data_IF_352359439773
#
_entry.id   IF_352359439773
#
_cell.length_a   1.000
_cell.length_b   1.000
_cell.length_c   1.000
_cell.angle_alpha   90.00
_cell.angle_beta   90.00
_cell.angle_gamma   90.00
#
_symmetry.space_group_name_H-M   'P 1'
#
loop_
_entity.id
_entity.type
_entity.pdbx_description
1 polymer ?
#
# COMPACT_ATOMS: atom_id res chain seq x y z
N UNK A 1 10.14 7.97 15.09
CA UNK A 1 11.27 8.83 15.18
C UNK A 1 11.61 9.34 13.71
N UNK A 2 12.07 8.38 12.64
CA UNK A 2 12.69 8.86 11.29
C UNK A 2 11.43 10.26 10.84
N UNK A 3 10.76 9.60 10.42
CA UNK A 3 9.56 10.15 10.14
C UNK A 3 9.39 11.98 10.60
N UNK A 4 9.17 12.37 11.72
CA UNK A 4 9.38 13.63 12.62
C UNK A 4 10.58 13.71 12.08
N UNK A 5 11.84 13.49 12.30
CA UNK A 5 13.48 14.09 12.15
C UNK A 5 13.16 14.76 10.54
N UNK A 6 12.57 13.73 9.79
CA UNK A 6 12.62 14.65 7.83
C UNK A 6 11.15 15.68 7.88
N UNK A 7 10.08 15.95 8.75
CA UNK A 7 9.17 16.48 8.78
C UNK A 7 10.14 17.95 9.41
N UNK A 8 10.72 18.03 10.23
CA UNK A 8 11.51 18.63 11.09
C UNK A 8 12.49 19.64 10.34
N UNK A 9 12.79 18.73 9.51
CA UNK A 9 14.01 19.18 8.29
C UNK A 9 13.08 20.03 7.55
N UNK A 10 12.32 19.15 6.87
CA UNK A 10 11.74 19.97 5.50
C UNK A 10 10.77 21.47 6.48
N UNK A 11 10.38 20.92 7.33
CA UNK A 11 9.64 22.62 8.18
C UNK A 11 10.78 23.61 8.42
N UNK A 12 12.08 23.24 8.95
CA UNK A 12 13.47 24.04 8.79
C UNK A 12 13.82 24.85 7.52
N UNK A 13 13.60 24.03 6.76
CA UNK A 13 14.01 24.17 5.12
C UNK A 13 13.14 25.28 4.19
N UNK A 14 11.70 25.04 4.61
CA UNK A 14 10.62 26.01 4.35
C UNK A 14 10.64 27.24 4.83
N UNK A 15 11.37 27.34 6.19
CA UNK A 15 11.10 28.56 7.03
C UNK A 15 12.20 29.54 7.06
N UNK A 16 12.80 29.19 5.68
CA UNK A 16 13.91 30.18 6.06
C UNK A 16 14.28 30.58 4.61
N UNK A 17 14.91 31.54 3.93
CA UNK A 17 14.62 32.14 2.65
C UNK A 17 15.41 31.42 1.37
N UNK A 18 14.77 31.80 0.57
CA UNK A 18 15.12 30.64 -0.93
C UNK A 18 16.36 31.05 -1.22
N UNK A 19 17.14 32.21 -0.95
CA UNK A 19 18.56 32.51 -1.51
C UNK A 19 19.35 31.31 -0.75
N UNK A 20 19.63 30.66 0.18
CA UNK A 20 20.31 29.81 0.72
C UNK A 20 20.56 28.76 -0.37
N UNK A 21 21.81 28.37 -1.14
CA UNK A 21 22.42 27.49 -1.60
C UNK A 21 21.88 25.84 -0.97
N UNK A 22 22.07 25.89 -0.24
CA UNK A 22 21.60 24.60 0.86
C UNK A 22 20.31 23.81 0.62
N UNK A 23 19.33 24.92 0.23
CA UNK A 23 18.09 24.63 0.60
C UNK A 23 17.93 23.38 -0.47
N UNK A 24 17.79 22.90 -1.46
CA UNK A 24 17.72 21.71 -2.56
C UNK A 24 18.47 20.29 -1.45
N UNK A 25 19.59 20.25 -0.61
CA UNK A 25 20.30 19.32 -0.06
C UNK A 25 19.64 19.02 0.70
N UNK A 26 19.05 19.43 1.62
CA UNK A 26 17.75 19.79 2.58
C UNK A 26 16.45 18.89 2.52
N UNK A 27 16.09 19.74 1.62
CA UNK A 27 14.21 19.12 0.83
C UNK A 27 14.71 17.63 0.42
N UNK A 28 15.62 17.35 -0.54
CA UNK A 28 16.07 15.73 -0.71
C UNK A 28 16.41 15.23 0.52
N UNK A 29 17.20 15.61 1.55
CA UNK A 29 17.21 14.45 2.62
C UNK A 29 16.04 14.23 3.58
N UNK A 30 15.03 15.61 3.63
CA UNK A 30 13.93 15.18 4.65
C UNK A 30 13.68 14.01 3.97
N UNK A 31 13.36 14.66 2.31
CA UNK A 31 12.09 13.74 1.67
C UNK A 31 12.63 12.17 1.92
N UNK A 32 14.03 11.86 1.75
CA UNK A 32 14.22 10.56 2.07
C UNK A 32 14.32 10.26 2.98
N UNK A 33 14.45 10.72 3.96
CA UNK A 33 14.09 10.58 5.38
C UNK A 33 12.60 9.96 5.73
N UNK A 34 11.80 10.81 5.34
CA UNK A 34 10.28 10.82 5.33
C UNK A 34 10.02 9.38 4.58
N UNK A 35 10.52 8.89 3.43
CA UNK A 35 10.28 7.90 2.61
C UNK A 35 10.86 6.66 3.62
N UNK A 36 11.67 6.54 4.10
CA UNK A 36 11.90 5.76 4.49
C UNK A 36 11.43 5.41 5.95
N UNK A 37 11.04 6.37 6.46
CA UNK A 37 10.05 6.18 7.79
C UNK A 37 8.57 5.90 7.64
N UNK A 38 8.27 6.25 6.89
CA UNK A 38 6.17 5.67 5.94
C UNK A 38 6.92 4.36 5.35
N UNK A 39 7.56 3.73 4.58
CA UNK A 39 7.86 2.50 4.48
C UNK A 39 8.19 1.94 5.38
N UNK A 40 8.75 2.28 6.96
CA UNK A 40 8.46 1.42 7.71
C UNK A 40 7.17 1.22 8.75
N UNK A 41 6.87 1.92 8.24
CA UNK A 41 5.47 2.31 9.62
C UNK A 41 4.08 1.81 8.41
N UNK A 42 4.05 1.96 7.62
CA UNK A 42 2.68 1.54 6.58
C UNK A 42 2.12 -0.08 7.19
N UNK A 43 3.65 -0.75 6.70
CA UNK A 43 3.19 -2.28 6.52
C UNK A 43 3.04 -2.89 8.22
N UNK A 44 3.76 -2.13 9.38
CA UNK A 44 3.72 -2.31 10.52
C UNK A 44 2.51 -1.50 11.50
N UNK A 45 2.33 -0.84 10.92
CA UNK A 45 0.87 -0.20 11.61
C UNK A 45 -0.05 -0.95 12.05
N UNK A 46 -0.82 -1.17 10.83
CA UNK A 46 -2.22 -1.72 10.61
C UNK A 46 -2.06 -3.28 11.03
N UNK A 47 -1.15 -3.94 10.57
CA UNK A 47 -0.91 -5.56 10.95
C UNK A 47 -0.62 -5.64 12.68
N UNK A 48 -0.11 -4.73 13.12
CA UNK A 48 -0.23 -4.24 14.68
C UNK A 48 -1.43 -4.39 14.91
N UNK A 49 -1.78 -3.46 14.68
CA UNK A 49 -3.60 -3.12 15.54
C UNK A 49 -4.48 -3.62 15.35
N UNK A 50 -4.15 -4.75 13.42
CA UNK A 50 -4.96 -6.21 13.80
C UNK A 50 -4.36 -6.68 14.46
N UNK A 51 -3.49 -7.59 14.91
CA UNK A 51 -2.66 -8.43 15.75
C UNK A 51 -3.56 -8.25 17.05
N UNK A 52 -4.27 -7.45 17.91
CA UNK A 52 -4.81 -7.12 19.04
C UNK A 52 -5.95 -7.38 19.13
N UNK A 53 -6.82 -8.12 17.65
CA UNK A 53 -7.91 -8.61 17.92
C UNK A 53 -8.09 -9.89 17.27
N UNK A 54 -8.97 -11.34 18.46
CA UNK A 54 -9.07 -12.78 17.83
C UNK A 54 -9.64 -13.21 16.87
N UNK A 55 -9.44 -13.81 16.25
CA UNK A 55 -10.22 -14.71 14.96
C UNK A 55 -11.93 -14.58 15.49
N UNK A 56 -12.38 -14.51 16.33
CA UNK A 56 -13.81 -14.77 16.46
C UNK A 56 -13.80 -12.97 16.81
N UNK A 57 -13.32 -12.25 16.58
CA UNK A 57 -14.00 -10.66 17.03
C UNK A 57 -14.16 -10.30 15.07
N UNK A 58 -13.82 -10.64 14.41
CA UNK A 58 -13.95 -10.52 12.91
C UNK A 58 -14.60 -9.18 12.68
N UNK A 59 -16.06 -8.50 13.46
CA UNK A 59 -16.38 -7.85 13.25
C UNK A 59 -15.95 -6.70 13.62
N UNK A 60 -15.29 -6.64 15.06
CA UNK A 60 -14.47 -5.89 15.80
C UNK A 60 -13.32 -5.06 14.61
N UNK A 61 -12.33 -6.08 14.37
CA UNK A 61 -11.28 -6.13 13.46
C UNK A 61 -11.78 -5.07 11.99
N UNK A 62 -12.91 -5.61 11.26
CA UNK A 62 -13.55 -4.71 10.41
C UNK A 62 -13.87 -3.36 10.76
N UNK A 63 -14.61 -3.22 11.56
CA UNK A 63 -14.48 -1.90 12.20
C UNK A 63 -13.38 -0.90 12.30
N UNK A 64 -12.41 -1.42 13.44
CA UNK A 64 -10.98 -0.86 13.14
C UNK A 64 -10.30 -0.42 11.85
N UNK A 65 -10.82 -1.30 10.67
CA UNK A 65 -9.91 -0.48 9.19
C UNK A 65 -10.94 0.12 8.94
N UNK A 66 -12.20 -0.06 8.92
CA UNK A 66 -13.01 0.80 8.48
C UNK A 66 -12.66 2.46 9.11
N UNK A 67 -12.69 2.71 10.42
CA UNK A 67 -12.19 3.86 11.27
C UNK A 67 -10.83 3.85 10.67
N UNK A 68 -10.09 3.52 10.51
CA UNK A 68 -8.54 3.56 10.23
C UNK A 68 -8.59 4.41 8.79
N UNK A 69 -9.40 3.55 7.38
CA UNK A 69 -9.66 4.68 6.50
C UNK A 69 -10.27 5.44 6.44
N UNK A 70 -11.31 5.45 7.17
CA UNK A 70 -12.14 7.00 7.23
C UNK A 70 -11.32 8.10 8.11
N UNK A 71 -9.82 8.14 8.75
CA UNK A 71 -9.13 8.57 9.29
C UNK A 71 -8.52 9.18 8.34
N UNK A 72 -7.74 8.12 7.35
CA UNK A 72 -6.66 8.75 6.44
C UNK A 72 -6.87 9.36 5.61
N UNK A 73 -8.42 9.67 4.95
CA UNK A 73 -9.18 10.20 4.10
C UNK A 73 -9.57 11.74 5.19
N UNK A 74 -10.15 12.03 5.89
CA UNK A 74 -10.06 12.98 6.71
C UNK A 74 -9.11 13.69 6.99
N UNK A 75 -8.04 13.26 7.66
CA UNK A 75 -6.77 13.29 7.55
C UNK A 75 -6.53 14.27 6.50
N UNK A 76 -6.24 14.06 5.25
CA UNK A 76 -6.08 14.52 3.93
C UNK A 76 -6.89 15.61 3.65
N UNK A 77 -7.82 15.72 3.62
CA UNK A 77 -8.81 16.82 3.65
C UNK A 77 -8.51 18.27 5.01
N UNK A 78 -8.04 17.84 6.11
CA UNK A 78 -7.77 18.78 6.73
C UNK A 78 -6.24 19.43 6.73
N UNK A 79 -5.57 18.71 6.16
CA UNK A 79 -4.06 19.58 6.35
C UNK A 79 -3.48 19.83 5.03
N UNK A 80 -4.43 20.08 3.75
CA UNK A 80 -4.05 20.49 2.55
C UNK A 80 -3.84 22.11 2.82
N UNK A 81 -2.91 22.98 2.18
CA UNK A 81 -2.76 23.94 2.11
C UNK A 81 -3.71 24.54 0.77
N UNK A 82 -4.08 25.62 1.11
CA UNK A 82 -5.18 26.16 0.25
C UNK A 82 -4.23 27.25 -0.63
N UNK A 83 -3.27 26.99 -1.59
CA UNK A 83 -2.20 27.47 -2.41
C UNK A 83 -2.02 28.85 -1.34
N UNK A 84 -1.71 28.92 -0.17
CA UNK A 84 -1.25 30.12 0.39
C UNK A 84 0.43 29.73 0.46
N UNK A 85 1.55 30.42 0.04
CA UNK A 85 2.45 30.63 0.24
C UNK A 85 3.42 30.30 1.84
N UNK A 86 2.48 30.66 2.44
CA UNK A 86 2.80 30.80 4.38
C UNK A 86 2.44 29.62 5.01
N UNK A 87 1.72 28.57 4.13
CA UNK A 87 1.28 27.74 4.68
C UNK A 87 2.14 26.51 4.65
N UNK A 88 3.29 26.69 4.27
CA UNK A 88 4.31 25.21 3.90
C UNK A 88 4.64 25.01 5.77
N UNK A 89 5.55 25.79 6.18
CA UNK A 89 6.24 25.33 7.71
C UNK A 89 4.83 25.02 8.21
N UNK A 90 3.85 25.44 8.04
CA UNK A 90 2.51 25.03 8.83
C UNK A 90 2.18 23.29 8.65
N UNK A 91 2.04 23.32 7.69
CA UNK A 91 1.57 22.12 6.42
C UNK A 91 2.84 20.92 7.15
N UNK A 92 3.68 21.02 7.13
CA UNK A 92 5.22 19.93 7.40
C UNK A 92 4.96 20.32 9.16
N UNK A 93 5.07 21.30 9.79
CA UNK A 93 4.96 20.87 11.42
C UNK A 93 3.60 20.97 12.17
N UNK A 94 2.47 20.55 11.60
CA UNK A 94 1.43 19.97 11.98
C UNK A 94 1.13 18.42 12.46
N UNK A 95 1.89 17.98 11.09
CA UNK A 95 1.64 16.29 11.19
C UNK A 95 3.27 16.00 12.05
N UNK A 96 3.96 16.82 12.26
CA UNK A 96 5.17 16.49 12.52
C UNK A 96 5.05 16.58 14.42
N UNK A 97 3.93 17.34 14.71
CA UNK A 97 3.82 17.29 16.20
C UNK A 97 3.34 16.57 16.69
N UNK A 98 1.98 15.82 15.60
CA UNK A 98 1.30 14.68 15.30
C UNK A 98 1.22 13.26 15.66
N UNK A 99 2.03 13.10 15.06
CA UNK A 99 3.48 12.15 14.93
C UNK A 99 4.40 11.85 16.46
N UNK A 100 4.55 13.53 16.85
CA UNK A 100 5.43 13.32 18.49
C UNK A 100 3.91 12.32 19.39
N UNK A 101 2.87 13.17 19.35
CA UNK A 101 2.53 13.20 20.14
C UNK A 101 1.52 11.25 19.88
N UNK A 102 1.43 11.15 18.97
CA UNK A 102 0.79 9.55 18.31
C UNK A 102 2.02 8.64 18.68
N UNK A 103 3.34 9.09 19.22
CA UNK A 103 4.48 7.77 19.24
C UNK A 103 4.33 7.95 20.75
N UNK A 104 4.19 9.23 21.46
CA UNK A 104 4.34 9.39 23.15
C UNK A 104 2.77 8.14 23.49
N UNK A 105 2.04 8.42 22.76
CA UNK A 105 0.60 7.43 23.23
C UNK A 105 0.56 6.00 22.73
N UNK A 106 1.61 6.01 21.44
CA UNK A 106 1.78 4.31 21.47
C UNK A 106 2.74 4.07 22.20
N UNK A 107 3.71 4.91 22.35
CA UNK A 107 4.52 4.15 23.39
C UNK A 107 3.81 3.97 25.29
N UNK A 108 2.90 4.89 25.60
CA UNK A 108 2.15 4.20 26.91
C UNK A 108 1.08 3.42 26.28
N UNK A 109 0.71 3.03 26.06
CA UNK A 109 0.28 1.70 25.62
C UNK A 109 0.40 0.49 25.62
N UNK A 110 2.22 0.62 25.61
CA UNK A 110 2.64 -0.76 25.63
C UNK A 110 3.07 -1.83 26.33
N UNK A 111 2.48 -1.84 27.49
CA UNK A 111 1.67 -2.58 28.23
C UNK A 111 1.01 -3.49 27.97
N UNK A 112 -0.22 -2.91 27.07
CA UNK A 112 -1.66 -3.01 26.91
C UNK A 112 -1.40 -4.02 26.08
N UNK A 113 -0.44 -4.03 24.85
CA UNK A 113 -0.17 -4.89 23.73
C UNK A 113 0.16 -6.01 23.98
N UNK A 114 -0.55 -6.46 22.84
CA UNK A 114 -0.14 -8.50 22.43
C UNK A 114 0.57 -8.33 21.91
N UNK A 115 2.02 -8.45 21.79
CA UNK A 115 3.21 -8.89 21.93
C UNK A 115 3.24 -9.95 21.07
N UNK A 116 2.84 -10.52 19.56
CA UNK A 116 2.96 -11.56 19.18
C UNK A 116 4.70 -12.03 18.85
N UNK A 117 5.02 -13.31 19.19
CA UNK A 117 6.43 -13.62 19.26
C UNK A 117 7.09 -13.61 17.55
N UNK A 118 8.13 -13.19 17.81
CA UNK A 118 8.83 -13.32 16.25
C UNK A 118 9.23 -14.31 15.76
N UNK A 119 8.16 -14.33 14.18
CA UNK A 119 8.31 -15.67 13.41
C UNK A 119 9.61 -15.69 12.78
N UNK A 120 10.21 -16.37 11.86
CA UNK A 120 11.16 -16.81 11.06
C UNK A 120 11.18 -16.10 9.64
N UNK A 121 12.45 -15.63 9.18
CA UNK A 121 12.38 -14.78 8.06
C UNK A 121 11.57 -15.74 6.95
N UNK A 122 10.60 -15.61 6.60
CA UNK A 122 9.80 -15.96 5.44
C UNK A 122 10.42 -15.75 4.31
N UNK A 123 11.02 -14.26 4.20
CA UNK A 123 11.39 -13.77 2.88
C UNK A 123 12.77 -14.94 2.67
N UNK A 124 13.33 -15.09 3.58
CA UNK A 124 14.67 -15.40 3.42
C UNK A 124 14.40 -16.99 3.05
N UNK A 125 13.48 -17.74 4.00
CA UNK A 125 13.21 -19.07 3.95
C UNK A 125 12.41 -19.23 2.12
N UNK A 126 12.12 -18.21 1.48
CA UNK A 126 11.52 -18.41 0.09
C UNK A 126 12.69 -17.98 -0.59
N UNK A 127 13.47 -17.52 -0.89
CA UNK A 127 14.73 -16.73 -1.19
C UNK A 127 15.63 -18.17 -1.61
N UNK A 128 15.85 -18.94 -0.31
CA UNK A 128 16.72 -19.76 -0.01
C UNK A 128 16.36 -21.19 -1.10
N UNK A 129 14.62 -21.54 -0.66
CA UNK A 129 14.21 -22.09 -1.80
C UNK A 129 13.97 -22.22 -2.96
N UNK A 130 13.94 -20.83 -3.57
CA UNK A 130 14.46 -20.43 -5.40
C UNK A 130 15.38 -20.86 -5.28
N UNK A 131 16.32 -20.61 -5.04
CA UNK A 131 18.07 -20.74 -5.15
C UNK A 131 17.99 -22.26 -5.12
N UNK A 132 18.11 -22.97 -4.07
CA UNK A 132 17.74 -24.34 -4.17
C UNK A 132 17.32 -25.30 -5.44
N UNK A 133 16.04 -24.51 -6.02
CA UNK A 133 15.37 -25.17 -6.71
C UNK A 133 15.94 -24.98 -8.39
N UNK A 134 16.78 -24.24 -8.13
CA UNK A 134 17.35 -23.32 -9.42
C UNK A 134 18.39 -24.48 -9.46
N UNK A 135 19.36 -24.43 -8.13
CA UNK A 135 20.75 -25.01 -8.13
C UNK A 135 20.29 -26.79 -8.29
N UNK A 136 19.06 -26.98 -7.99
CA UNK A 136 18.58 -28.33 -7.91
C UNK A 136 18.03 -28.81 -9.42
N UNK A 137 17.49 -27.97 -10.60
CA UNK A 137 17.15 -27.87 -11.59
C UNK A 137 18.36 -28.43 -12.86
N UNK A 138 19.78 -27.73 -11.60
CA UNK A 138 21.13 -28.24 -12.95
C UNK A 138 21.66 -29.29 -12.29
N UNK A 139 21.61 -29.80 -11.33
CA UNK A 139 21.97 -31.46 -10.76
C UNK A 139 21.43 -32.36 -10.82
N UNK A 140 19.85 -32.02 -10.95
CA UNK A 140 18.74 -33.05 -11.57
C UNK A 140 18.27 -33.18 -12.64
N UNK A 141 18.02 -34.11 -13.28
CA UNK A 141 17.57 -34.31 -14.57
C UNK A 141 16.17 -34.92 -14.91
N UNK A 142 15.90 -35.32 -12.90
CA UNK A 142 14.64 -35.74 -13.26
C UNK A 142 13.31 -34.99 -13.96
N UNK A 143 12.32 -35.43 -14.49
CA UNK A 143 11.63 -35.06 -15.19
C UNK A 143 10.32 -34.17 -13.73
N UNK A 144 9.96 -33.68 -13.33
CA UNK A 144 9.35 -33.07 -12.39
C UNK A 144 8.04 -31.85 -13.31
N UNK A 145 6.63 -32.30 -12.43
CA UNK A 145 5.81 -31.64 -13.09
C UNK A 145 5.62 -29.66 -13.08
N UNK A 146 6.85 -29.56 -12.03
CA UNK A 146 7.26 -27.89 -11.95
C UNK A 146 8.70 -27.95 -11.03
N UNK A 147 9.18 -26.93 -12.25
CA UNK A 147 10.64 -26.93 -11.81
C UNK A 147 10.97 -26.30 -10.45
N UNK A 148 9.81 -25.99 -9.26
CA UNK A 148 10.16 -25.28 -7.90
C UNK A 148 9.93 -26.60 -6.70
N UNK A 149 9.63 -27.62 -8.05
CA UNK A 149 9.82 -29.51 -6.89
C UNK A 149 11.07 -29.56 -7.02
N UNK A 150 12.35 -29.04 -7.87
CA UNK A 150 13.62 -29.64 -7.90
C UNK A 150 13.99 -29.49 -6.56
N UNK A 151 13.42 -28.56 -5.77
CA UNK A 151 14.20 -28.01 -4.24
C UNK A 151 14.32 -29.23 -3.68
N UNK A 152 13.35 -30.39 -4.11
CA UNK A 152 13.82 -31.98 -3.12
C UNK A 152 14.82 -32.80 -3.38
N UNK A 153 15.82 -31.99 -4.14
CA UNK A 153 16.77 -33.28 -4.47
C UNK A 153 17.50 -33.70 -3.97
N UNK A 154 17.92 -33.45 -2.86
CA UNK A 154 18.40 -33.92 -1.49
C UNK A 154 17.30 -33.64 -0.23
N UNK A 155 16.32 -33.88 -0.18
CA UNK A 155 15.60 -33.95 0.73
C UNK A 155 15.00 -35.30 1.14
N UNK A 156 14.81 -35.75 2.45
CA UNK A 156 14.90 -37.23 2.55
C UNK A 156 13.51 -36.59 3.52
N UNK A 157 11.95 -37.16 3.85
CA UNK A 157 11.13 -36.92 4.47
C UNK A 157 11.00 -37.53 5.68
N UNK A 158 11.65 -38.52 5.57
CA UNK A 158 11.77 -39.44 7.22
C UNK A 158 12.95 -39.02 7.99
N UNK A 159 13.90 -38.26 7.65
CA UNK A 159 14.75 -37.61 8.86
C UNK A 159 14.78 -36.47 8.96
N UNK A 160 13.92 -35.41 8.10
CA UNK A 160 13.92 -33.95 8.28
C UNK A 160 12.85 -34.08 9.65
N UNK A 161 12.96 -33.35 10.90
CA UNK A 161 12.14 -33.24 11.78
C UNK A 161 10.80 -32.27 11.92
N UNK A 162 10.97 -31.33 10.87
CA UNK A 162 9.92 -30.66 10.37
C UNK A 162 9.35 -31.38 9.67
N UNK A 163 9.12 -32.83 9.05
CA UNK A 163 8.30 -33.53 8.08
C UNK A 163 7.70 -34.55 9.32
N UNK A 164 8.56 -34.86 10.25
CA UNK A 164 8.02 -35.96 11.44
C UNK A 164 7.06 -35.12 12.31
N UNK A 165 7.60 -33.83 12.84
CA UNK A 165 6.59 -32.81 13.51
C UNK A 165 5.37 -33.29 12.66
N UNK A 166 5.27 -33.20 11.38
CA UNK A 166 4.38 -33.34 10.96
C UNK A 166 3.21 -33.88 10.62
N UNK A 167 4.16 -35.66 10.11
CA UNK A 167 3.33 -36.62 10.30
C UNK A 167 2.84 -37.04 11.52
N UNK A 168 3.48 -36.67 12.77
CA UNK A 168 2.40 -36.70 14.25
C UNK A 168 1.62 -36.29 14.35
N UNK A 169 1.22 -34.62 13.98
CA UNK A 169 0.13 -33.54 13.69
C UNK A 169 -0.92 -34.33 12.94
N UNK A 170 -0.83 -34.23 11.56
CA UNK A 170 -1.67 -34.68 10.91
C UNK A 170 -2.30 -36.15 10.54
N UNK A 171 -1.50 -37.09 11.67
CA UNK A 171 -1.90 -38.78 10.93
C UNK A 171 -1.56 -39.41 9.89
N UNK A 172 -1.55 -38.53 8.22
CA UNK A 172 -0.92 -38.66 7.16
C UNK A 172 0.41 -39.39 6.99
N UNK A 173 0.39 -40.70 6.22
CA UNK A 173 2.14 -41.35 6.39
C UNK A 173 3.05 -40.24 5.75
N UNK A 174 2.26 -39.96 4.50
CA UNK A 174 2.80 -39.51 2.89
C UNK A 174 3.06 -37.63 2.69
N UNK A 175 2.77 -37.49 4.63
CA UNK A 175 2.67 -35.96 4.29
C UNK A 175 4.32 -35.12 4.27
N UNK A 176 4.56 -34.47 3.96
CA UNK A 176 6.04 -33.80 4.01
C UNK A 176 6.19 -32.35 3.77
N UNK A 177 6.07 -31.61 4.91
CA UNK A 177 6.21 -30.36 5.56
C UNK A 177 6.96 -29.19 4.32
N UNK A 178 7.69 -30.05 3.84
CA UNK A 178 8.98 -29.11 2.53
C UNK A 178 7.97 -28.97 1.66
N UNK A 179 7.40 -29.98 0.88
CA UNK A 179 5.89 -29.93 -0.22
C UNK A 179 5.23 -28.84 -0.11
N UNK A 180 4.42 -28.85 0.96
CA UNK A 180 3.30 -27.90 1.48
C UNK A 180 4.01 -26.43 1.01
N UNK A 181 5.17 -26.21 1.62
CA UNK A 181 5.83 -24.93 1.50
C UNK A 181 6.18 -24.39 0.20
N UNK A 182 6.60 -25.54 -0.66
CA UNK A 182 6.61 -25.75 -2.36
C UNK A 182 5.43 -25.04 -3.07
N UNK A 183 4.24 -25.61 -2.63
CA UNK A 183 3.12 -25.42 -3.17
C UNK A 183 2.16 -23.84 -2.41
N UNK A 184 2.67 -23.02 -1.07
CA UNK A 184 2.39 -22.26 -0.44
C UNK A 184 3.39 -20.83 -1.70
N UNK A 185 4.39 -21.13 -2.14
CA UNK A 185 5.51 -20.33 -2.97
C UNK A 185 4.71 -20.56 -4.71
N UNK A 186 4.43 -21.98 -4.93
CA UNK A 186 4.20 -22.05 -6.13
C UNK A 186 2.46 -20.71 -5.86
N UNK A 187 1.58 -20.56 -5.17
CA UNK A 187 0.62 -20.00 -5.24
C UNK A 187 0.80 -18.55 -5.03
N UNK A 188 2.24 -18.53 -4.51
CA UNK A 188 2.43 -17.14 -4.32
C UNK A 188 2.96 -16.04 -5.29
N UNK A 189 3.90 -17.20 -6.10
CA UNK A 189 4.06 -16.99 -7.49
C UNK A 189 3.08 -16.06 -8.77
N UNK A 190 2.21 -17.36 -8.52
CA UNK A 190 0.71 -17.23 -9.38
C UNK A 190 0.38 -16.03 -9.17
N UNK A 191 0.06 -15.68 -7.72
CA UNK A 191 -0.26 -14.47 -7.42
C UNK A 191 0.42 -12.91 -7.55
N UNK A 192 1.61 -13.23 -7.88
CA UNK A 192 3.04 -12.36 -8.17
C UNK A 192 2.66 -12.25 -9.91
N UNK A 193 1.86 -13.06 -10.32
CA UNK A 193 1.96 -12.84 -11.90
C UNK A 193 0.72 -11.94 -12.14
N UNK A 194 -0.47 -12.18 -11.10
CA UNK A 194 -1.51 -11.91 -11.02
C UNK A 194 -1.14 -10.28 -10.97
N UNK A 195 -0.36 -9.83 -9.89
CA UNK A 195 -0.24 -8.75 -9.54
C UNK A 195 1.06 -7.79 -10.55
N UNK A 196 1.32 -8.48 -12.10
CA UNK A 196 2.01 -7.40 -12.78
C UNK A 196 1.54 -6.47 -12.99
N UNK A 197 0.08 -6.18 -13.14
CA UNK A 197 -0.94 -4.95 -13.83
C UNK A 197 -0.87 -3.38 -12.88
N UNK A 198 -0.43 -3.99 -10.97
CA UNK A 198 -0.62 -3.24 -10.04
C UNK A 198 0.34 -2.00 -10.38
N UNK A 199 1.45 -2.15 -10.52
CA UNK A 199 2.24 -1.30 -10.57
C UNK A 199 2.07 -0.06 -11.87
N UNK A 200 1.65 -0.67 -12.95
CA UNK A 200 1.04 0.32 -13.97
C UNK A 200 -0.67 1.06 -12.90
N UNK A 201 -0.92 0.86 -12.77
CA UNK A 201 -2.46 1.20 -12.13
C UNK A 201 -2.26 1.62 -10.89
N UNK A 202 -0.98 1.82 -10.13
CA UNK A 202 -0.46 2.47 -9.26
C UNK A 202 0.45 4.00 -9.61
N UNK A 203 0.93 3.83 -10.89
CA UNK A 203 1.88 4.89 -11.55
C UNK A 203 0.87 5.84 -12.15
N UNK A 204 -0.40 5.09 -12.34
CA UNK A 204 -1.23 6.25 -13.05
C UNK A 204 -2.21 6.84 -12.01
N UNK A 205 -2.22 6.52 -10.59
CA UNK A 205 -2.93 7.33 -10.08
C UNK A 205 -2.04 8.35 -9.39
N UNK A 206 -0.45 8.12 -8.86
CA UNK A 206 0.63 8.70 -9.01
C UNK A 206 0.42 9.97 -9.82
N UNK A 207 0.22 9.76 -11.14
CA UNK A 207 0.23 10.80 -11.64
C UNK A 207 -1.27 12.02 -11.47
N UNK A 208 -2.00 11.75 -10.49
CA UNK A 208 -2.81 12.69 -10.03
C UNK A 208 -2.57 13.74 -9.57
N UNK A 209 -1.70 13.23 -8.82
CA UNK A 209 -1.19 14.34 -7.80
C UNK A 209 -0.17 15.54 -8.21
N UNK A 210 0.16 14.54 -9.55
CA UNK A 210 1.37 15.77 -10.48
C UNK A 210 0.93 16.13 -11.98
N UNK A 211 0.94 15.64 -12.21
CA UNK A 211 0.92 15.85 -14.21
C UNK A 211 -0.67 16.23 -14.48
N UNK A 212 -1.90 16.06 -13.63
CA UNK A 212 -3.05 16.67 -13.10
C UNK A 212 -3.45 17.37 -12.94
N UNK A 213 -2.56 18.04 -12.09
CA UNK A 213 -2.45 19.62 -11.02
C UNK A 213 -1.57 20.41 -11.97
N UNK A 214 -0.80 19.73 -13.00
CA UNK A 214 -0.02 20.78 -13.60
C UNK A 214 -1.26 21.18 -14.95
N UNK A 215 -2.06 19.98 -15.31
CA UNK A 215 -3.14 20.55 -16.18
C UNK A 215 -3.91 21.32 -15.82
N UNK A 216 -4.23 21.22 -14.53
CA UNK A 216 -5.66 21.97 -13.90
C UNK A 216 -5.27 23.55 -13.85
N UNK A 217 -3.68 23.67 -13.06
CA UNK A 217 -2.90 25.14 -13.51
C UNK A 217 -3.22 25.76 -14.72
N UNK A 218 -3.65 25.05 -16.07
CA UNK A 218 -3.34 26.07 -17.50
C UNK A 218 -4.94 25.69 -17.70
N UNK A 219 -6.03 25.22 -16.54
CA UNK A 219 -7.22 25.45 -16.89
C UNK A 219 -8.00 26.85 -16.10
N UNK A 220 -9.00 26.78 -16.55
CA UNK A 220 -9.82 28.21 -15.82
C UNK A 220 -10.71 26.91 -14.57
N UNK A 221 -9.82 28.11 -13.44
CA UNK A 221 -10.56 27.64 -12.10
C UNK A 221 -11.49 28.25 -11.61
N UNK A 222 -12.25 28.98 -12.40
CA UNK A 222 -13.67 29.72 -12.17
C UNK A 222 -14.98 28.85 -12.30
N UNK A 223 -15.49 28.29 -11.61
CA UNK A 223 -16.60 27.75 -11.21
C UNK A 223 -17.93 28.13 -11.59
N UNK A 224 -17.98 29.55 -10.58
CA UNK A 224 -19.78 30.17 -10.65
C UNK A 224 -19.32 31.80 -10.02
N UNK A 225 -19.20 32.41 -10.96
CA UNK A 225 -18.84 34.22 -11.07
C UNK A 225 -17.29 33.74 -10.63
N UNK A 226 -17.34 34.47 -9.37
CA UNK A 226 -15.78 34.61 -8.27
C UNK A 226 -15.44 33.51 -7.55
N UNK A 227 -15.94 32.70 -7.32
CA UNK A 227 -15.38 31.62 -7.01
C UNK A 227 -14.45 30.33 -7.92
N UNK A 228 -12.71 30.73 -7.32
CA UNK A 228 -11.63 30.38 -7.86
C UNK A 228 -11.53 29.10 -7.27
N UNK A 229 -11.73 28.00 -7.46
CA UNK A 229 -11.09 26.37 -7.44
C UNK A 229 -9.35 26.53 -7.60
N UNK A 230 -8.38 26.52 -6.37
CA UNK A 230 -7.26 26.22 -6.82
C UNK A 230 -6.66 24.91 -7.41
N UNK A 231 -6.20 24.45 -8.13
CA UNK A 231 -5.62 22.92 -8.51
C UNK A 231 -5.15 22.25 -7.73
N UNK A 232 -4.08 22.80 -6.51
CA UNK A 232 -4.32 22.16 -5.36
C UNK A 232 -5.24 21.21 -4.74
N UNK A 233 -6.19 21.96 -4.76
CA UNK A 233 -7.63 21.25 -4.06
C UNK A 233 -8.27 20.85 -5.15
N UNK A 234 -8.04 19.87 -5.96
CA UNK A 234 -8.59 18.97 -6.58
C UNK A 234 -7.90 17.51 -6.54
N UNK A 235 -7.23 17.46 -5.31
CA UNK A 235 -6.99 16.04 -4.87
C UNK A 235 -8.48 15.71 -3.57
N UNK A 236 -8.73 16.90 -3.32
CA UNK A 236 -9.63 17.14 -2.57
C UNK A 236 -11.07 15.90 -2.34
N UNK A 237 -11.24 16.70 -3.99
CA UNK A 237 -12.65 16.00 -4.69
C UNK A 237 -12.39 14.31 -4.99
N UNK A 238 -11.06 13.96 -5.10
CA UNK A 238 -11.24 12.51 -5.10
C UNK A 238 -11.15 11.77 -3.63
N UNK A 239 -10.59 12.32 -2.80
CA UNK A 239 -11.00 11.78 -1.50
C UNK A 239 -12.81 11.72 -1.38
N UNK A 240 -13.02 13.14 -1.28
CA UNK A 240 -14.08 12.79 -1.20
C UNK A 240 -15.71 11.84 -2.11
N UNK A 241 -15.10 11.57 -3.02
CA UNK A 241 -15.49 10.57 -4.20
C UNK A 241 -15.09 9.30 -3.50
N UNK A 242 -13.78 8.76 -2.85
CA UNK A 242 -13.60 7.19 -2.55
C UNK A 242 -14.24 7.52 -1.38
N UNK A 243 -14.29 8.57 0.03
CA UNK A 243 -15.23 8.20 1.00
C UNK A 243 -17.02 7.84 0.49
N UNK A 244 -17.40 8.66 -0.23
CA UNK A 244 -19.08 8.40 -1.33
C UNK A 244 -18.61 7.22 -1.66
N UNK A 245 -18.19 7.11 -2.89
CA UNK A 245 -18.26 5.63 -3.83
C UNK A 245 -17.81 4.25 -3.02
N UNK A 246 -16.95 4.53 -2.18
CA UNK A 246 -16.55 3.33 -1.43
C UNK A 246 -18.22 2.30 -0.82
N UNK A 247 -19.14 3.00 0.42
CA UNK A 247 -19.93 2.86 0.79
C UNK A 247 -21.20 3.06 -0.54
N UNK A 248 -21.47 3.02 -1.36
CA UNK A 248 -22.40 3.26 -2.44
C UNK A 248 -22.20 2.02 -3.21
N UNK A 249 -20.89 2.03 -3.57
CA UNK A 249 -20.50 0.44 -4.36
C UNK A 249 -20.37 -0.88 -3.29
N UNK A 250 -20.22 -0.84 -2.27
CA UNK A 250 -20.48 -1.96 -1.16
C UNK A 250 -21.80 -2.23 -0.69
N UNK A 251 -22.54 -1.13 -0.27
CA UNK A 251 -24.24 -1.59 -0.04
C UNK A 251 -25.42 -1.92 -0.80
N UNK A 252 -24.72 -0.73 -2.05
CA UNK A 252 -26.13 -0.55 -2.92
C UNK A 252 -25.54 -1.42 -4.27
N UNK A 253 -24.27 -1.04 -5.05
CA UNK A 253 -24.12 -1.42 -6.50
C UNK A 253 -23.52 -2.86 -6.21
N UNK A 254 -23.12 -3.23 -5.50
CA UNK A 254 -22.31 -4.90 -5.58
C UNK A 254 -23.44 -5.96 -5.21
N UNK A 255 -24.49 -5.43 -4.42
CA UNK A 255 -25.11 -6.33 -4.01
C UNK A 255 -26.55 -6.06 -4.97
N UNK A 256 -26.54 -5.29 -5.77
CA UNK A 256 -27.62 -5.37 -7.02
C UNK A 256 -27.19 -5.97 -8.13
N UNK A 257 -26.07 -5.37 -8.60
CA UNK A 257 -25.20 -6.49 -9.54
C UNK A 257 -25.02 -7.89 -9.21
N UNK A 258 -24.94 -8.31 -8.20
CA UNK A 258 -24.79 -9.60 -7.80
C UNK A 258 -26.05 -10.00 -7.78
N UNK A 259 -27.24 -9.59 -8.11
CA UNK A 259 -28.38 -10.68 -8.00
C UNK A 259 -28.81 -11.10 -9.83
N UNK A 260 -27.54 -10.24 -10.81
CA UNK A 260 -27.69 -10.62 -11.96
C UNK A 260 -26.18 -11.12 -12.43
N UNK A 261 -24.74 -10.77 -11.71
CA UNK A 261 -23.78 -11.31 -12.14
C UNK A 261 -23.01 -11.77 -10.37
N UNK A 262 -22.45 -13.11 -10.83
CA UNK A 262 -21.86 -13.34 -9.74
C UNK A 262 -20.41 -12.24 -9.85
N UNK A 263 -19.92 -11.71 -9.15
CA UNK A 263 -18.98 -10.50 -9.07
C UNK A 263 -17.61 -11.14 -7.82
N UNK A 264 -16.70 -11.41 -8.68
CA UNK A 264 -15.71 -11.79 -8.36
C UNK A 264 -14.53 -11.05 -8.18
N UNK A 265 -13.88 -10.83 -6.80
CA UNK A 265 -12.58 -10.38 -6.58
C UNK A 265 -12.01 -9.32 -8.08
N UNK A 266 -11.64 -10.54 -9.27
CA UNK A 266 -10.99 -10.36 -9.85
C UNK A 266 -11.81 -9.33 -11.13
N UNK A 267 -12.95 -9.56 -11.64
CA UNK A 267 -14.09 -9.37 -12.22
C UNK A 267 -14.01 -7.72 -11.72
N UNK A 268 -14.21 -7.55 -10.58
CA UNK A 268 -14.03 -5.86 -9.81
C UNK A 268 -12.45 -5.25 -10.63
N UNK A 269 -11.51 -5.93 -10.12
CA UNK A 269 -10.27 -5.47 -10.54
C UNK A 269 -10.37 -5.01 -12.14
N UNK A 270 -10.89 -6.21 -13.20
CA UNK A 270 -10.84 -5.69 -14.22
C UNK A 270 -11.79 -4.42 -14.90
N UNK A 271 -13.31 -4.74 -13.95
CA UNK A 271 -14.08 -3.59 -15.30
C UNK A 271 -13.66 -2.30 -14.36
N UNK A 272 -12.71 -1.95 -12.75
CA UNK A 272 -11.72 -0.75 -12.69
C UNK A 272 -10.57 -0.34 -13.23
N UNK A 273 -10.07 -1.45 -13.97
CA UNK A 273 -9.04 -1.24 -14.97
C UNK A 273 -9.80 -0.38 -16.17
N UNK A 274 -10.32 -0.99 -16.66
CA UNK A 274 -11.36 -0.27 -18.23
C UNK A 274 -11.81 0.77 -17.67
N UNK A 275 -12.30 1.42 -16.45
CA UNK A 275 -12.99 2.63 -16.05
C UNK A 275 -11.86 3.57 -15.95
N UNK A 276 -10.20 3.46 -15.82
CA UNK A 276 -8.86 4.01 -15.74
C UNK A 276 -9.20 4.45 -17.02
N UNK A 277 -9.02 3.23 -17.77
CA UNK A 277 -8.59 3.54 -19.09
C UNK A 277 -9.74 5.02 -19.92
N UNK A 278 -10.78 4.90 -19.67
CA UNK A 278 -11.38 5.47 -20.16
C UNK A 278 -11.12 7.27 -19.81
N UNK A 279 -11.23 6.99 -18.25
CA UNK A 279 -10.89 8.46 -17.86
C UNK A 279 -9.39 8.77 -17.90
N UNK A 280 -8.64 8.26 -18.19
CA UNK A 280 -7.53 8.89 -18.68
C UNK A 280 -7.34 9.05 -20.69
N UNK A 281 -8.28 8.57 -21.24
CA UNK A 281 -8.02 8.50 -22.51
C UNK A 281 -9.01 10.45 -22.33
N UNK A 282 -10.15 10.65 -21.44
CA UNK A 282 -10.77 11.98 -21.37
C UNK A 282 -9.88 13.01 -21.14
N UNK A 283 -9.03 12.70 -19.90
CA UNK A 283 -7.92 13.98 -19.66
C UNK A 283 -7.20 14.07 -20.30
N UNK A 284 -6.78 13.07 -21.49
CA UNK A 284 -5.61 13.16 -22.86
C UNK A 284 -6.57 14.03 -23.63
N UNK A 285 -8.30 13.87 -24.16
CA UNK A 285 -8.67 14.88 -24.79
C UNK A 285 -8.68 16.25 -24.51
N UNK A 286 -9.28 16.38 -23.16
CA UNK A 286 -9.00 17.76 -22.59
C UNK A 286 -7.57 18.38 -22.88
N UNK A 287 -6.48 17.80 -22.28
CA UNK A 287 -5.15 18.18 -22.65
C UNK A 287 -4.82 18.96 -24.19
N UNK A 288 -5.46 18.16 -24.89
CA UNK A 288 -4.97 17.82 -26.54
C UNK A 288 -6.14 20.13 -26.71
N UNK A 289 -7.25 19.95 -26.08
CA UNK A 289 -7.89 21.50 -25.89
C UNK A 289 -7.54 22.35 -25.69
N UNK A 290 -6.70 21.88 -24.32
CA UNK A 290 -5.82 23.10 -24.30
C UNK A 290 -4.32 23.48 -24.38
N UNK A 291 -4.16 22.62 -25.26
CA UNK A 291 -2.80 22.98 -26.32
C UNK A 291 -3.57 24.12 -26.93
N UNK A 292 -4.52 23.31 -27.48
CA UNK A 292 -4.49 24.55 -29.11
C UNK A 292 -5.32 25.79 -28.81
N UNK A 293 -6.06 25.62 -27.10
CA UNK A 293 -6.63 27.12 -26.96
C UNK A 293 -5.85 28.50 -26.54
#
# INVERSE_FOLDING_TARGET
MYYTAGQILLTYSSANPSDWSFHPLFDFLGLFIIATGTGGIKPCAMTFGGDQFEKHEAKMLSMFVAIFYFTINVGALALSCLGQDNCYPLAFGIPAILMIISTVIFASGSCWYKKRPVKSNVIFDVISLISRAVIGKFHDSSARAHWLEHSLYNHDCNTNLACLKLKRRSKTPAACARMIFINDVKSLLRVMIMFIPLPMYYALIDQQAGVMTIQALQMDGRLWGDVLWLPDQMALISVVLVLGLVPLFTFVIYPVVGKWVKLTPLRKMCVGGFIVVFAFLFAGVVQLEINVS
#
